data_IF_224071230923
#
_entry.id   IF_224071230923
#
_cell.length_a   1.000
_cell.length_b   1.000
_cell.length_c   1.000
_cell.angle_alpha   90.00
_cell.angle_beta   90.00
_cell.angle_gamma   90.00
#
_symmetry.space_group_name_H-M   'P 1'
#
loop_
_entity.id
_entity.type
_entity.pdbx_description
1 polymer ?
#
# COMPACT_ATOMS: atom_id res chain seq x y z
N UNK A 1 6.86 -12.24 -13.55
CA UNK A 1 6.22 -12.78 -13.35
C UNK A 1 4.49 -13.05 -12.60
N UNK A 2 3.48 -13.20 -13.09
CA UNK A 2 2.48 -12.56 -12.23
C UNK A 2 2.19 -12.60 -10.98
N UNK A 3 1.35 -11.59 -9.90
CA UNK A 3 1.28 -11.69 -9.00
C UNK A 3 -0.10 -10.42 -8.47
N UNK A 4 -1.41 -11.49 -7.97
CA UNK A 4 -1.80 -10.72 -7.27
C UNK A 4 -2.29 -9.96 -6.12
N UNK A 5 -1.90 -8.65 -5.59
CA UNK A 5 -2.66 -8.00 -4.58
C UNK A 5 -3.69 -7.63 -4.00
N UNK A 6 -3.94 -7.85 -3.04
CA UNK A 6 -4.97 -7.06 -2.55
C UNK A 6 -4.74 -6.74 -0.83
N UNK A 7 -5.42 -5.18 -1.39
CA UNK A 7 -4.98 -4.10 -0.38
C UNK A 7 -6.34 -4.19 0.79
N UNK A 8 -6.00 -3.52 1.79
CA UNK A 8 -7.47 -3.57 3.00
C UNK A 8 -7.32 -2.23 3.29
N UNK A 9 -9.14 -1.62 3.44
CA UNK A 9 -8.50 -0.41 4.44
C UNK A 9 -7.95 0.73 3.59
N UNK A 10 -7.43 1.41 4.41
CA UNK A 10 -6.45 2.88 4.06
C UNK A 10 -5.43 2.50 2.68
N UNK A 11 -5.01 1.27 2.79
CA UNK A 11 -3.84 0.64 1.92
C UNK A 11 -4.65 0.74 0.28
N UNK A 12 -6.03 0.57 0.38
CA UNK A 12 -6.64 0.31 -0.86
C UNK A 12 -6.10 1.97 -1.75
N UNK A 13 -5.70 3.00 -1.17
CA UNK A 13 -5.93 4.23 -1.33
C UNK A 13 -4.02 4.49 -1.97
N UNK A 14 -3.26 3.16 -2.00
CA UNK A 14 -2.52 3.63 -2.32
C UNK A 14 -1.96 2.76 -3.74
N UNK A 15 -3.76 1.60 -4.42
CA UNK A 15 -3.59 1.12 -5.82
C UNK A 15 -3.34 2.40 -6.70
N UNK A 16 -3.60 1.83 -7.53
CA UNK A 16 -3.51 2.83 -8.92
C UNK A 16 -5.26 2.93 -9.56
N UNK A 17 -5.69 4.33 -9.70
CA UNK A 17 -7.01 4.32 -10.06
C UNK A 17 -7.44 3.35 -11.08
N UNK A 18 -8.84 2.99 -11.16
CA UNK A 18 -9.00 1.85 -11.82
C UNK A 18 -8.87 0.39 -11.25
N UNK A 19 -8.40 0.07 -9.94
CA UNK A 19 -8.36 -1.12 -9.11
C UNK A 19 -9.29 -1.60 -8.69
N UNK A 20 -10.18 -2.53 -8.79
CA UNK A 20 -11.62 -3.09 -8.85
C UNK A 20 -11.14 -3.47 -7.01
N UNK A 21 -11.81 -2.97 -5.78
CA UNK A 21 -12.14 -3.27 -4.44
C UNK A 21 -10.62 -3.30 -4.11
N UNK A 22 -9.98 -2.87 -4.93
CA UNK A 22 -8.07 -3.07 -3.63
C UNK A 22 -7.59 -3.45 -4.03
N UNK A 23 -8.09 -4.44 -5.61
CA UNK A 23 -6.98 -5.69 -6.07
C UNK A 23 -6.17 -4.84 -7.37
N UNK A 24 -4.85 -5.34 -7.58
CA UNK A 24 -4.40 -4.98 -8.42
C UNK A 24 -3.33 -6.70 -8.91
N UNK A 25 -3.42 -7.09 -10.26
CA UNK A 25 -2.01 -7.59 -10.59
C UNK A 25 -0.60 -6.75 -10.75
N UNK A 26 0.39 -7.16 -10.43
CA UNK A 26 1.64 -6.76 -10.55
C UNK A 26 2.28 -7.74 -11.45
N UNK A 27 3.28 -7.69 -12.26
CA UNK A 27 4.55 -8.14 -12.79
C UNK A 27 5.91 -7.67 -12.26
N UNK A 28 6.12 -8.82 -11.85
CA UNK A 28 7.52 -8.79 -10.72
C UNK A 28 8.20 -9.68 -11.42
N UNK A 29 9.93 -9.12 -10.78
CA UNK A 29 10.55 -10.02 -11.38
C UNK A 29 10.75 -11.94 -10.82
N UNK A 30 11.22 -12.87 -11.07
CA UNK A 30 10.94 -14.22 -10.63
C UNK A 30 11.89 -14.32 -9.68
N UNK A 31 11.93 -14.78 -8.93
CA UNK A 31 12.56 -15.59 -7.41
C UNK A 31 12.25 -13.85 -6.08
N UNK A 32 11.52 -13.33 -7.03
CA UNK A 32 11.12 -11.76 -5.85
C UNK A 32 10.77 -12.22 -4.76
N UNK A 33 10.75 -12.07 -3.57
CA UNK A 33 10.26 -12.50 -1.91
C UNK A 33 9.09 -11.67 -1.47
N UNK A 34 8.56 -12.05 -0.92
CA UNK A 34 7.35 -11.12 0.27
C UNK A 34 7.65 -9.93 0.57
N UNK A 35 9.15 -9.75 1.65
CA UNK A 35 9.26 -8.60 1.55
C UNK A 35 9.71 -7.79 0.06
N UNK A 36 10.94 -8.13 -0.66
CA UNK A 36 10.91 -7.46 -1.72
C UNK A 36 9.64 -7.09 -2.65
N UNK A 37 8.90 -7.87 -2.55
CA UNK A 37 7.40 -7.30 -3.19
C UNK A 37 6.59 -6.05 -2.58
N UNK A 38 6.75 -6.61 -1.40
CA UNK A 38 5.86 -5.35 -0.61
C UNK A 38 6.84 -4.35 -0.66
N UNK A 39 7.62 -4.01 -0.25
CA UNK A 39 8.77 -2.87 -0.59
C UNK A 39 8.13 -2.38 -1.76
N UNK A 40 7.74 -2.87 -3.33
CA UNK A 40 8.31 -2.14 -4.01
C UNK A 40 6.55 -1.72 -3.96
N UNK A 41 5.74 -1.81 -3.55
CA UNK A 41 4.44 -0.76 -3.22
C UNK A 41 4.94 -0.24 -2.65
N UNK A 42 5.54 0.57 -1.92
CA UNK A 42 5.69 1.65 -2.14
C UNK A 42 4.63 1.74 -1.03
N UNK A 43 4.42 1.37 -0.40
CA UNK A 43 2.88 1.71 0.72
C UNK A 43 3.39 3.00 1.76
N UNK A 44 4.41 3.21 2.07
CA UNK A 44 4.86 4.92 2.88
C UNK A 44 4.24 5.87 2.25
N UNK A 45 3.98 6.00 0.73
CA UNK A 45 3.90 7.66 -0.37
C UNK A 45 2.36 7.70 0.06
N UNK A 46 1.65 6.87 0.00
CA UNK A 46 0.05 7.16 0.29
C UNK A 46 -0.26 6.76 2.42
N UNK A 47 0.33 5.98 2.93
CA UNK A 47 0.30 6.38 4.03
C UNK A 47 0.54 7.62 5.16
N UNK A 48 -1.08 8.87 5.01
CA UNK A 48 -0.32 10.07 5.69
C UNK A 48 0.41 10.28 6.67
N UNK A 49 1.43 10.51 7.26
CA UNK A 49 1.93 10.16 7.97
C UNK A 49 3.29 9.01 8.13
N UNK A 50 4.36 9.10 8.69
CA UNK A 50 5.65 9.01 8.84
C UNK A 50 5.46 7.76 9.11
N UNK A 51 4.55 6.14 8.43
CA UNK A 51 4.51 5.18 8.91
C UNK A 51 5.62 4.36 8.05
N UNK A 52 6.83 4.16 8.60
CA UNK A 52 7.63 3.43 7.94
C UNK A 52 6.95 2.05 7.99
N UNK A 53 7.18 1.67 6.50
CA UNK A 53 6.53 -0.23 6.17
C UNK A 53 7.01 -1.30 7.22
N UNK A 54 8.56 -1.02 6.97
CA UNK A 54 9.47 -1.87 7.57
C UNK A 54 9.26 -2.02 9.04
N UNK A 55 9.01 -0.98 9.79
CA UNK A 55 8.71 -0.93 11.39
C UNK A 55 6.87 -1.77 11.59
N UNK A 56 5.87 -1.73 11.24
CA UNK A 56 4.95 -1.77 10.69
C UNK A 56 4.55 -2.76 10.66
N UNK A 57 4.87 -3.74 9.33
CA UNK A 57 4.83 -5.00 8.86
C UNK A 57 4.53 -6.19 9.53
N UNK A 58 5.34 -6.31 11.17
CA UNK A 58 5.19 -7.10 11.93
C UNK A 58 3.90 -7.20 12.66
N UNK A 59 3.19 -5.79 12.46
CA UNK A 59 1.57 -5.70 13.10
C UNK A 59 0.27 -6.09 12.28
N UNK A 60 1.20 -5.82 11.24
CA UNK A 60 -0.10 -6.80 9.56
C UNK A 60 0.44 -7.95 9.78
N UNK A 61 -1.60 -8.20 9.15
CA UNK A 61 -1.34 -9.37 8.97
C UNK A 61 -1.49 -9.85 7.09
N UNK A 62 -0.63 -10.81 6.84
CA UNK A 62 -0.37 -10.97 5.42
C UNK A 62 -1.15 -12.59 5.21
N UNK A 63 -1.26 -12.77 3.87
CA UNK A 63 -1.81 -13.98 3.52
C UNK A 63 -1.21 -13.86 2.19
N UNK A 64 -0.58 -14.76 1.84
CA UNK A 64 -0.53 -15.98 0.52
C UNK A 64 -1.37 -17.16 0.12
N UNK A 65 -2.27 -17.32 -0.99
CA UNK A 65 -3.15 -17.84 -1.79
C UNK A 65 -3.95 -18.03 0.03
N UNK A 66 -3.94 -18.83 0.85
CA UNK A 66 -5.06 -18.80 1.79
C UNK A 66 -4.54 -18.92 3.34
N UNK A 67 -2.84 -18.54 3.28
CA UNK A 67 -2.09 -18.82 4.48
C UNK A 67 -1.57 -17.56 5.04
N UNK A 68 -1.95 -17.39 6.17
CA UNK A 68 -1.46 -16.44 6.94
C UNK A 68 0.23 -16.58 7.38
N UNK A 69 0.77 -15.59 6.82
CA UNK A 69 2.43 -16.01 6.85
C UNK A 69 3.29 -14.68 7.46
N UNK A 70 4.17 -14.69 8.29
CA UNK A 70 5.24 -13.85 8.32
C UNK A 70 6.87 -13.91 8.12
N UNK A 71 6.57 -14.57 7.10
CA UNK A 71 8.06 -15.07 6.25
C UNK A 71 7.96 -13.82 5.41
N UNK A 72 8.90 -13.34 5.37
CA UNK A 72 9.58 -12.16 4.03
C UNK A 72 10.04 -12.60 3.26
N UNK A 73 11.23 -13.50 3.78
CA UNK A 73 11.63 -14.49 2.75
C UNK A 73 11.08 -15.24 1.75
N UNK A 74 9.77 -15.52 2.08
CA UNK A 74 9.08 -16.62 1.21
C UNK A 74 9.06 -16.35 -0.36
N UNK A 75 9.80 -16.69 -1.04
CA UNK A 75 9.89 -16.75 -2.88
C UNK A 75 8.53 -16.79 -3.20
N UNK A 76 7.75 -15.67 -3.82
CA UNK A 76 6.17 -15.64 -4.34
C UNK A 76 6.54 -16.72 -5.78
N UNK A 77 5.28 -16.89 -6.19
CA UNK A 77 5.45 -17.60 -7.29
C UNK A 77 4.14 -17.17 -8.49
N UNK A 78 4.44 -17.40 -9.78
CA UNK A 78 3.65 -16.74 -10.88
C UNK A 78 1.98 -17.62 -10.01
N UNK A 79 0.87 -16.63 -9.99
CA UNK A 79 -0.25 -17.14 -9.99
C UNK A 79 -0.59 -16.72 -8.55
N UNK A 80 0.28 -16.64 -7.28
CA UNK A 80 -0.26 -16.23 -6.11
C UNK A 80 -0.64 -14.77 -6.00
N UNK A 81 -1.58 -15.16 -5.06
CA UNK A 81 -2.36 -13.66 -4.65
C UNK A 81 -1.93 -13.51 -2.75
N UNK A 82 -1.46 -12.25 -2.85
CA UNK A 82 -1.00 -11.99 -1.69
C UNK A 82 -2.18 -11.11 -0.95
N UNK A 83 -2.77 -10.91 0.45
CA UNK A 83 -3.75 -10.04 0.75
C UNK A 83 -2.90 -9.32 1.86
N UNK A 84 -3.19 -8.21 2.65
CA UNK A 84 -2.39 -7.38 3.06
C UNK A 84 -3.51 -6.76 3.92
N UNK A 85 -3.65 -7.11 5.42
CA UNK A 85 -4.00 -6.75 6.05
C UNK A 85 -3.62 -5.50 6.77
N UNK A 86 -3.31 -4.40 6.82
CA UNK A 86 -2.97 -3.31 7.70
C UNK A 86 -4.00 -2.91 9.24
N UNK A 87 -3.27 -2.89 10.62
CA UNK A 87 -3.34 -2.67 11.84
C UNK A 87 -4.25 -2.12 12.00
N UNK A 88 -5.83 -2.18 12.59
CA UNK A 88 -6.37 -0.91 12.26
C UNK A 88 -6.30 -0.41 13.60
N UNK A 89 -5.59 0.50 14.14
CA UNK A 89 -6.27 1.20 14.84
C UNK A 89 -7.28 2.28 15.01
N UNK A 90 -8.46 2.23 15.45
CA UNK A 90 -9.67 2.83 15.08
C UNK A 90 -9.80 3.89 16.08
N UNK A 91 -8.79 4.65 16.08
CA UNK A 91 -8.91 6.08 17.07
C UNK A 91 -8.47 6.70 16.36
N UNK A 92 -7.20 6.96 15.63
CA UNK A 92 -6.78 8.78 15.55
C UNK A 92 -6.61 8.80 13.85
N UNK A 93 -7.13 7.97 12.71
CA UNK A 93 -7.07 8.68 11.43
C UNK A 93 -8.18 9.77 11.32
N UNK A 94 -9.52 10.08 12.04
CA UNK A 94 -10.13 10.29 11.83
C UNK A 94 -9.61 12.67 12.15
N UNK A 95 -8.68 12.42 12.63
CA UNK A 95 -8.06 14.14 12.81
C UNK A 95 -7.14 14.38 12.24
N UNK A 96 -6.71 13.74 11.29
CA UNK A 96 -5.91 13.66 10.22
C UNK A 96 -6.17 14.07 8.59
N UNK A 97 -7.84 14.00 8.47
CA UNK A 97 -8.33 14.32 7.39
C UNK A 97 -8.67 15.85 7.06
N UNK A 98 -8.93 16.50 8.39
CA UNK A 98 -9.23 17.90 8.58
C UNK A 98 -7.94 18.61 8.34
N UNK A 99 -7.24 18.04 8.93
CA UNK A 99 -5.82 19.13 8.33
C UNK A 99 -5.14 18.81 6.82
N UNK A 100 -5.18 18.57 6.05
CA UNK A 100 -4.52 18.36 4.82
C UNK A 100 -5.48 18.95 3.55
N UNK A 101 -6.69 19.02 4.24
CA UNK A 101 -7.31 19.51 2.91
C UNK A 101 -7.17 21.04 2.81
N UNK A 102 -6.39 21.86 3.95
CA UNK A 102 -5.87 23.21 3.36
C UNK A 102 -4.45 23.07 2.33
N UNK A 103 -4.03 21.92 2.58
CA UNK A 103 -2.35 21.75 2.55
C UNK A 103 -2.18 21.58 0.81
N UNK A 104 -3.59 20.62 0.41
CA UNK A 104 -3.42 20.35 -1.14
C UNK A 104 -4.15 21.08 -1.89
N UNK A 105 -5.25 22.17 -1.10
CA UNK A 105 -5.38 23.52 -2.18
C UNK A 105 -4.64 24.34 -2.60
N UNK A 106 -3.47 24.30 -1.39
CA UNK A 106 -2.26 24.78 -2.07
C UNK A 106 -1.31 24.59 -2.84
N UNK A 107 -1.19 23.48 -2.84
CA UNK A 107 -0.20 23.13 -3.97
C UNK A 107 -1.01 23.21 -5.56
N UNK A 108 -2.47 22.90 -5.32
CA UNK A 108 -2.91 23.21 -6.70
C UNK A 108 -3.24 24.35 -7.30
N UNK A 109 -2.66 25.56 -6.40
CA UNK A 109 -2.85 26.97 -6.60
C UNK A 109 -1.33 26.75 -7.58
N UNK A 110 -0.24 26.61 -6.57
CA UNK A 110 1.10 27.07 -7.49
C UNK A 110 1.67 26.86 -8.62
N UNK A 111 0.71 25.72 -9.26
CA UNK A 111 1.30 24.96 -10.50
C UNK A 111 -0.17 25.51 -11.93
N UNK A 112 -0.86 26.76 -11.08
CA UNK A 112 -1.58 27.29 -12.23
C UNK A 112 -0.90 28.61 -12.50
N UNK A 113 -0.11 29.20 -11.88
CA UNK A 113 0.51 30.86 -11.79
C UNK A 113 1.63 30.46 -12.44
N UNK A 114 2.81 29.62 -12.74
CA UNK A 114 4.10 29.55 -13.49
C UNK A 114 4.00 29.14 -15.05
N UNK A 115 3.02 29.15 -15.70
CA UNK A 115 2.72 29.05 -17.19
C UNK A 115 2.00 29.74 -18.06
N UNK A 116 1.97 30.93 -17.76
CA UNK A 116 1.70 32.66 -18.19
C UNK A 116 2.92 33.20 -18.50
#
# INVERSE_FOLDING_TARGET
MKVQVQLFSNLRDCLPQGSEVGKVVLDIPEGTTLGRFLESLDLDQCMTGRINFLENINAWQIRVNDKFTNDLDLILQSGDSVIVFPHMAGGVYRRYKEKNLSLIIHKALFIYYYHH
#
